data_IF_887496800902
#
_entry.id   IF_887496800902
#
_cell.length_a   1.000
_cell.length_b   1.000
_cell.length_c   1.000
_cell.angle_alpha   90.00
_cell.angle_beta   90.00
_cell.angle_gamma   90.00
#
_symmetry.space_group_name_H-M   'P 1'
#
loop_
_entity.id
_entity.type
_entity.pdbx_description
1 polymer ?
#
# COMPACT_ATOMS: atom_id res chain seq x y z
N UNK A 1 -2.69 -11.95 -24.02
CA UNK A 1 -3.97 -11.09 -23.37
C UNK A 1 -3.05 -11.52 -21.56
N UNK A 2 -3.19 -10.22 -20.72
CA UNK A 2 -2.70 -10.82 -19.61
C UNK A 2 -3.65 -10.52 -19.01
N UNK A 3 -3.27 -11.93 -17.69
CA UNK A 3 -4.31 -12.16 -17.17
C UNK A 3 -4.24 -11.37 -16.03
N UNK A 4 -6.04 -10.93 -15.64
CA UNK A 4 -5.74 -10.08 -14.48
C UNK A 4 -5.16 -10.63 -13.65
N UNK A 5 -4.04 -10.13 -12.95
CA UNK A 5 -3.65 -11.01 -11.69
C UNK A 5 -4.73 -10.76 -10.58
N UNK A 6 -5.22 -11.90 -10.06
CA UNK A 6 -5.84 -12.22 -8.76
C UNK A 6 -4.52 -11.88 -7.42
N UNK A 7 -4.84 -11.36 -6.36
CA UNK A 7 -3.87 -10.66 -5.71
C UNK A 7 -3.23 -11.44 -5.43
N UNK A 8 -1.82 -11.46 -5.00
CA UNK A 8 -0.80 -12.33 -4.34
C UNK A 8 -0.56 -12.72 -4.03
N UNK A 9 -0.66 -14.83 -3.99
CA UNK A 9 -1.04 -15.36 -2.65
C UNK A 9 -0.60 -15.62 -1.30
N UNK A 10 0.91 -14.51 -1.26
CA UNK A 10 1.09 -13.95 0.21
C UNK A 10 -0.20 -13.16 0.98
N UNK A 11 -1.05 -12.24 0.06
CA UNK A 11 -2.13 -11.60 0.80
C UNK A 11 -2.71 -12.44 2.11
N UNK A 12 -3.00 -13.87 1.57
CA UNK A 12 -3.71 -14.76 1.79
C UNK A 12 -2.96 -15.29 3.29
N UNK A 13 -1.84 -15.51 3.26
CA UNK A 13 -0.40 -15.59 4.27
C UNK A 13 -0.88 -15.16 5.22
N UNK A 14 -0.40 -13.67 4.81
CA UNK A 14 0.02 -12.40 5.71
C UNK A 14 -1.76 -12.38 6.81
N UNK A 15 -2.88 -12.91 6.21
CA UNK A 15 -3.87 -12.17 7.14
C UNK A 15 -3.69 -12.53 8.51
N UNK A 16 -4.03 -11.96 9.43
CA UNK A 16 -4.03 -11.66 10.44
C UNK A 16 -2.57 -11.01 11.00
N UNK A 17 -1.74 -11.27 11.03
CA UNK A 17 -0.72 -11.01 11.17
C UNK A 17 -0.65 -9.22 10.72
N UNK A 18 0.71 -8.70 12.22
CA UNK A 18 0.97 -7.32 12.05
C UNK A 18 1.36 -7.03 10.61
N UNK A 19 0.90 -5.81 10.52
CA UNK A 19 1.25 -5.00 9.13
C UNK A 19 2.57 -5.04 8.94
N UNK A 20 3.38 -5.26 9.61
CA UNK A 20 4.96 -5.26 9.44
C UNK A 20 5.49 -6.14 8.85
N UNK A 21 4.63 -7.41 8.78
CA UNK A 21 4.96 -8.50 7.68
C UNK A 21 4.71 -8.01 6.19
N UNK A 22 4.01 -7.36 6.18
CA UNK A 22 2.93 -7.01 4.84
C UNK A 22 4.68 -6.08 4.43
N UNK A 23 5.04 -5.71 5.02
CA UNK A 23 6.22 -4.75 4.21
C UNK A 23 7.67 -5.10 4.52
N UNK A 24 7.78 -6.16 5.19
CA UNK A 24 8.97 -7.63 4.79
C UNK A 24 8.34 -8.34 3.38
N UNK A 25 7.39 -8.35 3.57
CA UNK A 25 7.05 -9.70 2.60
C UNK A 25 7.23 -8.95 1.15
N UNK A 26 6.54 -7.35 1.07
CA UNK A 26 6.67 -6.42 -0.27
C UNK A 26 8.46 -6.46 -0.57
N UNK A 27 9.05 -5.99 0.07
CA UNK A 27 10.34 -6.19 0.25
C UNK A 27 11.06 -6.95 -0.46
N UNK A 28 11.02 -8.48 -0.02
CA UNK A 28 11.11 -10.05 -0.72
C UNK A 28 11.28 -9.97 -1.84
N UNK A 29 9.62 -9.73 -2.36
CA UNK A 29 8.65 -9.74 -3.42
C UNK A 29 9.39 -9.08 -4.79
N UNK A 30 9.64 -7.90 -4.51
CA UNK A 30 10.39 -6.66 -4.65
C UNK A 30 12.06 -7.22 -5.44
N UNK A 31 12.65 -7.56 -4.16
CA UNK A 31 13.81 -7.88 -4.71
C UNK A 31 14.34 -9.27 -5.49
N UNK A 32 13.14 -10.56 -5.43
CA UNK A 32 12.86 -11.30 -6.09
C UNK A 32 12.12 -10.73 -7.79
N UNK A 33 12.19 -9.81 -7.89
CA UNK A 33 11.63 -9.47 -9.28
C UNK A 33 9.81 -8.85 -9.59
N UNK A 34 9.25 -9.76 -8.34
CA UNK A 34 7.74 -9.76 -8.63
C UNK A 34 7.25 -8.50 -7.80
N UNK A 35 7.82 -7.22 -8.54
CA UNK A 35 7.00 -5.93 -8.37
C UNK A 35 5.86 -5.38 -8.30
N UNK A 36 5.05 -5.76 -9.48
CA UNK A 36 3.78 -5.59 -8.80
C UNK A 36 3.10 -6.31 -7.46
N UNK A 37 3.30 -7.48 -7.56
CA UNK A 37 2.74 -8.40 -6.37
C UNK A 37 3.35 -7.73 -4.82
N UNK A 38 4.40 -6.90 -4.69
CA UNK A 38 5.60 -6.50 -3.81
C UNK A 38 4.57 -5.08 -3.51
N UNK A 39 4.05 -4.11 -4.48
CA UNK A 39 3.51 -3.27 -4.63
C UNK A 39 1.78 -3.52 -4.22
N UNK A 40 1.25 -4.37 -4.59
CA UNK A 40 0.12 -4.38 -3.76
C UNK A 40 -0.20 -5.11 -2.35
N UNK A 41 1.13 -5.75 -2.06
CA UNK A 41 1.19 -5.83 -0.63
C UNK A 41 2.02 -4.94 0.35
N UNK A 42 2.84 -3.83 -0.13
CA UNK A 42 2.92 -2.80 0.29
C UNK A 42 1.51 -2.12 0.47
N UNK A 43 1.22 -1.24 -0.37
CA UNK A 43 -0.01 -0.72 -0.27
C UNK A 43 -1.64 -1.61 0.91
N UNK A 44 -1.63 -2.84 0.90
CA UNK A 44 -2.57 -3.08 1.80
C UNK A 44 -2.09 -3.15 3.19
N UNK A 45 -0.41 -3.98 3.15
CA UNK A 45 -0.13 -3.44 4.72
C UNK A 45 -0.09 -1.98 4.88
N UNK A 46 0.33 -1.26 4.27
CA UNK A 46 -0.25 0.43 4.61
C UNK A 46 -1.68 0.96 5.39
N UNK A 47 -2.51 0.09 4.42
CA UNK A 47 -3.87 0.65 4.69
C UNK A 47 -4.29 -0.06 5.58
N UNK A 48 -3.85 -1.32 6.34
CA UNK A 48 -4.22 -2.24 7.87
C UNK A 48 -3.18 -0.81 9.08
N UNK A 49 -2.24 -0.73 8.17
CA UNK A 49 -0.99 -0.19 9.58
C UNK A 49 -1.67 1.38 9.80
N UNK A 50 -2.04 1.79 9.21
CA UNK A 50 -2.60 3.52 9.20
C UNK A 50 -4.33 3.15 9.85
N UNK A 51 -4.90 2.35 9.64
CA UNK A 51 -6.04 1.65 10.21
C UNK A 51 -5.92 1.47 11.88
N UNK A 52 -4.64 0.90 12.13
CA UNK A 52 -4.06 0.71 13.33
C UNK A 52 -3.88 1.43 13.65
N UNK A 53 -3.39 2.98 13.42
CA UNK A 53 -2.71 4.37 14.02
C UNK A 53 -3.96 5.06 14.07
N UNK A 54 -4.66 4.80 13.11
CA UNK A 54 -5.97 6.09 13.32
C UNK A 54 -6.86 5.34 14.35
N UNK A 55 -6.99 4.43 15.02
CA UNK A 55 -8.02 3.90 15.69
C UNK A 55 -7.67 3.68 17.07
N UNK A 56 -6.35 3.82 17.17
CA UNK A 56 -5.23 4.12 18.55
C UNK A 56 -4.67 4.91 18.48
N UNK A 57 -5.25 6.85 18.90
CA UNK A 57 -4.45 7.77 18.75
C UNK A 57 -3.30 7.96 20.46
N UNK A 58 -3.68 7.02 21.17
CA UNK A 58 -2.64 7.05 23.01
C UNK A 58 -1.62 5.58 22.72
N UNK A 59 -1.64 5.34 21.50
CA UNK A 59 0.05 4.37 21.37
C UNK A 59 1.41 4.83 21.36
N UNK A 60 1.90 3.97 21.99
CA UNK A 60 3.35 4.62 22.40
C UNK A 60 3.76 5.11 21.11
N UNK A 61 4.76 6.28 20.83
CA UNK A 61 5.02 6.65 20.19
C UNK A 61 6.16 6.25 19.31
N UNK A 62 7.07 5.58 20.28
CA UNK A 62 8.58 4.71 19.83
C UNK A 62 8.00 3.44 19.61
N UNK A 63 7.09 3.16 19.51
CA UNK A 63 6.55 1.63 19.11
C UNK A 63 6.23 1.62 17.70
N UNK A 64 4.67 1.30 17.43
CA UNK A 64 4.37 1.26 15.96
C UNK A 64 4.34 2.33 15.13
N UNK A 65 3.76 3.35 16.06
CA UNK A 65 4.18 4.53 14.68
C UNK A 65 5.81 4.96 14.18
N UNK A 66 6.50 4.77 14.92
CA UNK A 66 8.09 4.98 14.93
C UNK A 66 8.56 3.78 13.59
N UNK A 67 8.13 2.55 14.09
CA UNK A 67 7.72 1.44 13.05
C UNK A 67 7.55 1.66 11.76
N UNK A 68 6.49 2.24 11.61
CA UNK A 68 5.48 2.48 10.45
C UNK A 68 6.69 3.65 9.39
N UNK A 69 6.72 4.60 10.38
CA UNK A 69 7.45 5.64 10.07
C UNK A 69 8.71 5.04 9.14
N UNK A 70 9.23 4.16 9.79
CA UNK A 70 10.78 3.78 9.54
C UNK A 70 10.71 3.03 8.31
N UNK A 71 9.77 1.92 8.60
CA UNK A 71 9.43 0.97 7.06
C UNK A 71 8.85 1.51 5.89
N UNK A 72 8.18 2.95 6.21
CA UNK A 72 7.50 3.61 5.01
C UNK A 72 8.76 4.09 4.43
N UNK A 73 9.75 5.00 5.15
CA UNK A 73 10.86 5.47 4.51
C UNK A 73 11.95 4.71 4.03
N UNK A 74 12.12 3.22 4.33
CA UNK A 74 13.34 2.42 4.05
C UNK A 74 12.65 1.44 2.55
N UNK A 75 10.91 0.72 2.96
CA UNK A 75 10.80 -0.13 2.39
C UNK A 75 9.92 1.04 0.97
N UNK A 76 8.81 1.80 1.74
CA UNK A 76 7.59 2.57 1.14
C UNK A 76 8.63 3.23 -0.22
N UNK A 77 8.74 4.20 0.27
CA UNK A 77 10.29 4.88 -0.67
C UNK A 77 10.55 4.40 -2.08
N UNK A 78 11.55 3.24 -1.99
CA UNK A 78 12.06 2.80 -3.15
C UNK A 78 11.01 2.24 -3.77
N UNK A 79 10.33 1.39 -3.13
CA UNK A 79 8.73 0.81 -3.82
C UNK A 79 7.99 1.93 -4.90
N UNK A 80 7.71 2.93 -4.02
CA UNK A 80 6.70 3.82 -4.36
C UNK A 80 7.21 4.44 -6.03
N UNK A 81 8.46 4.94 -5.38
CA UNK A 81 9.47 5.33 -7.02
C UNK A 81 9.24 4.53 -7.76
N UNK A 82 9.65 3.21 -7.91
CA UNK A 82 9.62 2.55 -8.80
C UNK A 82 8.02 2.25 -9.45
N UNK A 83 6.98 2.14 -8.56
CA UNK A 83 5.78 2.20 -8.75
C UNK A 83 4.98 3.18 -9.84
N UNK A 84 5.30 4.61 -9.26
CA UNK A 84 4.89 5.71 -9.80
C UNK A 84 5.78 6.06 -11.49
N UNK A 85 6.65 5.13 -11.54
CA UNK A 85 7.03 5.31 -12.99
C UNK A 85 5.84 4.96 -14.07
N UNK A 86 5.02 4.13 -13.45
CA UNK A 86 3.62 3.84 -14.33
C UNK A 86 2.62 3.87 -13.51
N UNK A 87 2.09 5.39 -13.73
CA UNK A 87 0.71 5.89 -12.69
C UNK A 87 -0.09 4.97 -13.37
N UNK A 88 -0.81 4.38 -14.54
CA UNK A 88 -1.26 4.00 -14.48
C UNK A 88 -1.80 2.53 -13.81
N UNK A 89 -0.43 1.60 -13.82
CA UNK A 89 -0.50 0.33 -13.05
C UNK A 89 -0.80 0.82 -11.44
N UNK A 90 -0.48 2.12 -10.98
CA UNK A 90 -0.49 2.68 -9.83
C UNK A 90 -2.15 2.38 -9.64
N UNK A 91 -2.86 3.28 -10.37
CA UNK A 91 -4.24 2.79 -10.35
C UNK A 91 -4.79 1.74 -10.25
N UNK A 92 -4.28 0.88 -11.19
CA UNK A 92 -5.16 -0.08 -11.24
C UNK A 92 -4.90 -1.32 -9.95
N UNK A 93 -3.52 -1.45 -9.43
CA UNK A 93 -3.07 -1.91 -8.16
C UNK A 93 -3.62 -1.36 -6.71
N UNK A 94 -4.14 -0.40 -7.10
CA UNK A 94 -4.84 0.72 -5.69
C UNK A 94 -6.55 0.06 -5.91
N UNK A 95 -6.55 0.06 -6.77
CA UNK A 95 -8.20 -0.58 -7.46
C UNK A 95 -8.10 -2.18 -6.68
N UNK A 96 -7.36 -2.93 -7.26
CA UNK A 96 -7.20 -4.36 -6.92
C UNK A 96 -7.22 -4.24 -5.56
N UNK A 97 -5.97 -3.61 -4.57
CA UNK A 97 -6.38 -3.36 -2.91
C UNK A 97 -7.34 -2.83 -2.26
N UNK A 98 -7.93 -2.18 -2.72
CA UNK A 98 -9.32 -1.63 -1.68
C UNK A 98 -10.09 -2.94 -2.21
N UNK A 99 -10.50 -3.67 -3.35
CA UNK A 99 -11.46 -4.53 -3.10
C UNK A 99 -11.03 -5.73 -2.78
N UNK A 100 -10.01 -6.29 -2.76
CA UNK A 100 -9.58 -7.39 -2.03
C UNK A 100 -9.77 -7.26 -0.79
N UNK A 101 -9.23 -5.85 -0.19
CA UNK A 101 -9.15 -6.06 1.99
C UNK A 101 -10.95 -5.74 1.62
N UNK A 102 -11.75 -5.01 1.06
CA UNK A 102 -13.26 -5.58 1.44
C UNK A 102 -13.98 -6.62 1.06
N UNK A 103 -12.97 -7.55 0.64
CA UNK A 103 -13.44 -9.06 0.22
C UNK A 103 -12.91 -9.69 1.35
N UNK A 104 -11.81 -9.42 2.15
CA UNK A 104 -11.02 -10.45 2.75
C UNK A 104 -10.90 -9.43 4.03
N UNK A 105 -11.88 -9.20 5.12
CA UNK A 105 -11.58 -8.44 6.44
C UNK A 105 -10.48 -9.05 6.86
N UNK A 106 -9.82 -8.48 7.76
CA UNK A 106 -8.24 -8.51 8.39
C UNK A 106 -8.86 -8.94 9.35
N UNK A 107 -8.67 -10.38 10.54
CA UNK A 107 -9.06 -10.57 11.65
C UNK A 107 -8.01 -9.33 12.97
N UNK A 108 -6.61 -9.29 12.20
CA UNK A 108 -5.41 -8.33 13.02
C UNK A 108 -6.22 -7.18 13.26
N UNK A 109 -7.18 -6.23 12.11
CA UNK A 109 -7.83 -5.14 12.68
C UNK A 109 -9.22 -5.47 12.57
N UNK A 110 -9.56 -6.39 12.69
CA UNK A 110 -11.42 -6.58 13.49
C UNK A 110 -12.24 -6.00 14.39
N UNK A 111 -11.34 -5.38 15.66
CA UNK A 111 -11.82 -3.94 16.50
C UNK A 111 -11.68 -3.25 16.21
N UNK A 112 -11.34 -2.68 14.52
CA UNK A 112 -10.82 -1.56 14.37
C UNK A 112 -11.33 -1.48 13.11
N UNK A 113 -12.15 -2.23 12.24
CA UNK A 113 -12.52 -2.18 10.73
C UNK A 113 -13.64 -1.55 10.93
N UNK A 114 -14.69 -1.06 10.84
CA UNK A 114 -16.03 -0.78 11.22
C UNK A 114 -15.63 0.89 12.63
N UNK A 115 -14.24 1.45 12.10
CA UNK A 115 -14.12 2.84 12.89
C UNK A 115 -14.45 4.01 12.08
N UNK A 116 -14.66 4.83 12.15
CA UNK A 116 -15.05 6.08 11.76
C UNK A 116 -13.49 6.67 10.92
N UNK A 117 -12.19 6.37 12.11
CA UNK A 117 -11.18 6.59 11.80
C UNK A 117 -10.61 5.62 10.48
N UNK A 118 -10.67 4.12 10.49
CA UNK A 118 -10.26 3.66 9.22
C UNK A 118 -10.89 3.86 8.03
N UNK A 119 -12.30 4.08 8.01
CA UNK A 119 -13.28 4.54 7.09
C UNK A 119 -12.78 5.98 6.52
N UNK A 120 -12.02 6.92 7.06
CA UNK A 120 -11.10 7.79 6.61
C UNK A 120 -9.99 7.35 6.04
N UNK A 121 -9.10 6.71 6.66
CA UNK A 121 -7.80 6.30 6.08
C UNK A 121 -8.39 5.40 4.84
N UNK A 122 -9.55 4.66 4.47
CA UNK A 122 -10.25 3.87 3.10
C UNK A 122 -10.03 4.79 2.07
N UNK A 123 -11.23 6.18 2.49
CA UNK A 123 -11.72 7.44 1.61
C UNK A 123 -9.88 8.19 0.99
N UNK A 124 -9.05 8.00 1.62
CA UNK A 124 -8.00 9.03 1.43
C UNK A 124 -6.98 8.09 0.21
N UNK A 125 -7.46 7.04 0.56
CA UNK A 125 -6.81 5.41 -0.43
C UNK A 125 -7.26 5.44 -1.40
N UNK A 126 -8.73 5.13 -1.76
CA UNK A 126 -9.62 6.19 -2.74
C UNK A 126 -9.48 6.98 -3.34
N UNK A 127 -9.04 8.30 -2.63
CA UNK A 127 -9.34 9.48 -3.33
C UNK A 127 -7.44 10.02 -3.83
N UNK A 128 -6.79 9.05 -3.42
CA UNK A 128 -4.94 8.62 -3.94
C UNK A 128 -5.45 7.95 -5.00
N UNK A 129 -5.90 6.45 -5.05
CA UNK A 129 -6.47 5.90 -7.00
C UNK A 129 -7.24 6.94 -7.51
N UNK A 130 -8.14 7.50 -7.15
CA UNK A 130 -8.64 8.62 -8.40
C UNK A 130 -8.41 9.93 -8.63
N UNK A 131 -7.37 10.53 -7.57
CA UNK A 131 -6.61 11.21 -8.00
C UNK A 131 -5.52 11.16 -9.63
N UNK A 132 -5.23 9.73 -9.39
CA UNK A 132 -3.80 9.69 -10.05
C UNK A 132 -4.09 9.80 -11.47
N UNK A 133 -5.03 9.71 -12.10
CA UNK A 133 -5.46 9.75 -13.86
C UNK A 133 -5.23 11.36 -14.45
N UNK A 134 -5.66 12.25 -13.36
CA UNK A 134 -5.63 13.51 -13.79
C UNK A 134 -4.57 14.10 -13.21
N UNK A 135 -3.33 13.17 -12.66
CA UNK A 135 -2.00 13.89 -12.12
C UNK A 135 -0.91 13.00 -13.13
N UNK A 136 -1.54 12.37 -13.86
CA UNK A 136 -0.10 11.47 -14.48
C UNK A 136 0.84 11.89 -14.67
N UNK A 137 0.33 13.00 -16.11
CA UNK A 137 1.39 13.91 -16.64
C UNK A 137 2.17 14.67 -15.73
N UNK A 138 1.70 15.13 -14.81
CA UNK A 138 2.19 16.05 -13.49
C UNK A 138 3.14 15.13 -12.66
N UNK A 139 2.63 13.84 -12.67
CA UNK A 139 3.78 12.59 -12.10
C UNK A 139 5.25 12.76 -12.93
N UNK A 140 4.56 12.35 -14.19
CA UNK A 140 5.87 11.72 -15.11
C UNK A 140 6.81 13.31 -15.55
N UNK A 141 6.03 14.24 -15.13
CA UNK A 141 7.05 15.28 -15.70
C UNK A 141 7.88 15.76 -14.02
N UNK A 142 7.26 15.89 -13.15
CA UNK A 142 8.14 15.53 -11.63
C UNK A 142 9.28 14.73 -11.62
N UNK A 143 9.12 13.33 -12.01
CA UNK A 143 10.11 12.59 -12.24
C UNK A 143 10.82 12.27 -12.91
N UNK A 144 10.81 12.93 -14.36
CA UNK A 144 11.95 13.44 -15.23
C UNK A 144 12.87 14.19 -14.78
N UNK A 145 11.96 15.41 -14.31
CA UNK A 145 12.84 16.34 -12.67
C UNK A 145 13.76 16.18 -12.45
N UNK A 146 13.25 14.84 -11.70
CA UNK A 146 14.06 14.21 -10.56
C UNK A 146 15.07 13.28 -10.79
N UNK A 147 15.09 12.77 -12.20
CA UNK A 147 16.09 11.86 -12.92
C UNK A 147 15.60 10.96 -12.80
N UNK A 148 14.45 10.08 -12.66
CA UNK A 148 13.98 9.11 -12.44
C UNK A 148 13.10 8.89 -13.42
N UNK A 149 13.15 7.26 -13.96
CA UNK A 149 12.79 7.11 -14.92
C UNK A 149 11.23 6.96 -15.21
N UNK A 150 10.52 7.08 -16.24
CA UNK A 150 8.93 6.72 -16.61
C UNK A 150 9.00 5.29 -17.96
N UNK A 151 8.37 4.53 -17.16
CA UNK A 151 7.79 3.12 -17.88
C UNK A 151 6.52 2.86 -18.26
#
# INVERSE_FOLDING_TARGET
MAQAQDAPPEAAQLQGQHPSKYYETASQLFSQGRKEDAIFLFYLGQLHWRCLLAANPGIDPTGDPALFGSLSEVVGRPLNEWAYGDPDMVHRLLGEVLAYDAAHPDPYRMTQADSPECAQVRRGLEGLRDGIPAQAEAIRRERTRNGLPNR
#
